data_IF_824439210836
#
_entry.id   IF_824439210836
#
_cell.length_a   1.000
_cell.length_b   1.000
_cell.length_c   1.000
_cell.angle_alpha   90.00
_cell.angle_beta   90.00
_cell.angle_gamma   90.00
#
_symmetry.space_group_name_H-M   'P 1'
#
loop_
_entity.id
_entity.type
_entity.pdbx_description
1 polymer ?
#
# COMPACT_ATOMS: atom_id res chain seq x y z
N UNK A 1 25.67 -18.50 -7.78
CA UNK A 1 25.23 -17.32 -8.34
C UNK A 1 24.11 -16.29 -7.21
N UNK A 2 25.06 -15.35 -7.07
CA UNK A 2 23.87 -14.38 -6.87
C UNK A 2 22.70 -13.98 -6.86
N UNK A 3 21.48 -14.23 -5.78
CA UNK A 3 20.50 -13.88 -5.34
C UNK A 3 20.40 -12.54 -5.56
N UNK A 4 19.97 -12.00 -7.38
CA UNK A 4 19.54 -11.01 -7.13
C UNK A 4 18.20 -10.14 -6.23
N UNK A 5 18.68 -9.24 -5.45
CA UNK A 5 17.71 -9.48 -4.41
C UNK A 5 16.67 -8.97 -5.18
N UNK A 6 15.24 -9.40 -5.22
CA UNK A 6 14.13 -8.90 -5.96
C UNK A 6 13.23 -8.02 -5.06
N UNK A 7 13.75 -7.86 -4.14
CA UNK A 7 12.86 -7.18 -2.97
C UNK A 7 13.56 -5.35 -3.49
N UNK A 8 14.72 -5.40 -3.72
CA UNK A 8 16.00 -4.37 -3.99
C UNK A 8 15.26 -3.44 -5.56
N UNK A 9 15.01 -4.46 -6.75
CA UNK A 9 14.54 -3.84 -7.97
C UNK A 9 12.72 -3.92 -7.83
N UNK A 10 12.12 -4.09 -6.61
CA UNK A 10 11.00 -3.85 -6.33
C UNK A 10 11.23 -2.56 -5.65
N UNK A 11 11.70 -2.38 -4.41
CA UNK A 11 12.07 -0.77 -4.09
C UNK A 11 12.52 0.13 -4.94
N UNK A 12 13.19 -0.45 -6.10
CA UNK A 12 13.88 0.87 -6.96
C UNK A 12 12.39 1.09 -8.09
N UNK A 13 11.59 0.58 -8.41
CA UNK A 13 10.00 1.17 -9.12
C UNK A 13 9.16 2.11 -8.74
N UNK A 14 9.88 2.81 -7.58
CA UNK A 14 9.44 4.06 -6.83
C UNK A 14 8.38 5.09 -7.97
N UNK A 15 9.66 5.65 -8.68
CA UNK A 15 8.89 6.39 -9.21
C UNK A 15 7.75 7.05 -10.19
N UNK A 16 7.16 5.67 -10.46
CA UNK A 16 5.90 5.49 -11.19
C UNK A 16 4.87 5.01 -10.29
N UNK A 17 4.56 4.61 -9.02
CA UNK A 17 4.11 3.80 -8.12
C UNK A 17 3.87 4.32 -6.87
N UNK A 18 4.19 5.32 -6.62
CA UNK A 18 3.72 5.97 -4.79
C UNK A 18 1.97 5.55 -4.96
N UNK A 19 1.67 5.09 -4.99
CA UNK A 19 0.28 3.97 -4.96
C UNK A 19 0.14 3.25 -3.83
N UNK A 20 -0.16 2.93 -2.41
CA UNK A 20 -0.57 1.80 -2.29
C UNK A 20 -1.26 0.84 -2.83
N UNK A 21 -0.89 -0.36 -2.12
CA UNK A 21 -1.45 -1.61 -2.54
C UNK A 21 -3.10 -1.87 -2.04
N UNK A 22 -3.74 -2.45 -2.57
CA UNK A 22 -5.15 -2.95 -2.00
C UNK A 22 -4.75 -3.62 -0.38
N UNK A 23 -3.99 -4.40 -0.36
CA UNK A 23 -3.42 -5.54 0.65
C UNK A 23 -3.19 -4.48 1.45
N UNK A 24 -2.44 -3.44 1.55
CA UNK A 24 -2.22 -2.62 2.75
C UNK A 24 -3.47 -1.93 3.46
N UNK A 25 -4.57 -1.16 3.30
CA UNK A 25 -5.43 -1.07 3.91
C UNK A 25 -6.30 -2.20 4.31
N UNK A 26 -6.57 -3.29 3.92
CA UNK A 26 -6.88 -4.61 4.12
C UNK A 26 -6.02 -4.98 5.72
N UNK A 27 -4.90 -5.02 5.26
CA UNK A 27 -3.73 -5.40 6.73
C UNK A 27 -4.26 -4.69 7.76
N UNK A 28 -4.35 -3.20 7.31
CA UNK A 28 -4.82 -2.21 8.76
C UNK A 28 -6.03 -2.68 9.48
N UNK A 29 -6.81 -3.20 8.32
CA UNK A 29 -8.01 -3.32 9.06
C UNK A 29 -8.23 -4.94 9.84
N UNK A 30 -7.76 -5.66 9.71
CA UNK A 30 -7.44 -7.06 10.55
C UNK A 30 -6.44 -6.56 11.45
N UNK A 31 -5.79 -5.73 11.75
CA UNK A 31 -5.06 -5.01 12.54
C UNK A 31 -6.01 -4.48 13.91
N UNK A 32 -6.63 -3.46 13.68
CA UNK A 32 -7.14 -2.62 13.70
C UNK A 32 -8.57 -3.02 14.85
N UNK A 33 -9.43 -4.07 14.10
CA UNK A 33 -10.54 -4.60 14.68
C UNK A 33 -10.17 -5.79 15.45
N UNK A 34 -8.88 -6.56 15.03
CA UNK A 34 -8.65 -7.77 15.66
C UNK A 34 -7.71 -7.86 16.82
N UNK A 35 -7.07 -6.64 16.54
CA UNK A 35 -5.73 -6.28 17.96
C UNK A 35 -5.56 -7.62 18.04
N UNK A 36 -5.07 -8.15 19.03
CA UNK A 36 -4.93 -9.59 19.97
C UNK A 36 -5.38 -10.59 19.75
N UNK A 37 -6.85 -10.38 18.80
CA UNK A 37 -7.75 -11.78 18.66
C UNK A 37 -7.47 -12.29 17.32
N UNK A 38 -8.27 -13.45 17.16
CA UNK A 38 -8.26 -13.90 16.08
C UNK A 38 -8.15 -13.42 15.14
N UNK A 39 -8.85 -12.49 14.61
CA UNK A 39 -9.12 -11.45 13.18
C UNK A 39 -7.64 -11.05 12.82
N UNK A 40 -7.27 -10.76 14.09
CA UNK A 40 -5.63 -9.34 13.68
C UNK A 40 -4.24 -10.80 13.58
N UNK A 41 -4.75 -12.16 13.39
CA UNK A 41 -3.60 -12.89 12.83
C UNK A 41 -3.82 -13.88 11.85
N UNK A 42 -3.07 -13.59 10.67
CA UNK A 42 -3.28 -14.76 9.47
C UNK A 42 -3.84 -16.20 9.59
N UNK A 43 -3.30 -17.08 10.93
CA UNK A 43 -3.10 -18.38 10.59
C UNK A 43 -4.81 -18.62 11.56
N UNK A 44 -5.59 -17.51 11.89
CA UNK A 44 -7.11 -17.28 12.99
C UNK A 44 -7.31 -17.02 12.34
N UNK A 45 -7.93 -15.75 11.11
CA UNK A 45 -8.73 -14.83 10.85
C UNK A 45 -10.03 -14.78 10.36
N UNK A 46 -9.83 -15.86 9.61
CA UNK A 46 -10.62 -16.98 8.85
C UNK A 46 -11.95 -17.44 9.67
N UNK A 47 -11.99 -17.43 11.05
CA UNK A 47 -12.37 -18.35 12.15
C UNK A 47 -13.45 -17.17 13.34
N UNK A 48 -12.93 -15.63 12.31
CA UNK A 48 -13.66 -15.05 13.09
C UNK A 48 -14.84 -14.76 11.88
N UNK A 49 -15.83 -14.34 12.28
CA UNK A 49 -17.29 -13.92 11.22
C UNK A 49 -16.90 -13.15 10.79
N UNK A 50 -16.36 -11.77 11.03
CA UNK A 50 -15.95 -10.35 10.30
C UNK A 50 -15.32 -10.46 9.26
N UNK A 51 -14.61 -11.49 9.43
CA UNK A 51 -13.21 -11.91 7.93
C UNK A 51 -14.06 -11.65 6.21
N UNK A 52 -15.53 -12.41 6.79
CA UNK A 52 -16.06 -13.00 5.21
C UNK A 52 -16.55 -11.50 5.10
N UNK A 53 -17.05 -10.75 6.06
CA UNK A 53 -17.60 -9.50 5.40
C UNK A 53 -16.56 -8.40 4.75
N UNK A 54 -15.61 -8.51 5.67
CA UNK A 54 -14.54 -7.39 5.75
C UNK A 54 -13.57 -7.87 3.86
N UNK A 55 -13.32 -9.22 3.40
CA UNK A 55 -13.23 -9.66 2.20
C UNK A 55 -14.20 -9.59 1.17
N UNK A 56 -15.16 -9.45 1.87
CA UNK A 56 -16.60 -9.05 0.68
C UNK A 56 -16.07 -7.91 0.36
N UNK A 57 -15.74 -6.62 1.15
CA UNK A 57 -15.24 -5.29 1.44
C UNK A 57 -14.33 -5.16 0.26
N UNK A 58 -13.51 -6.29 0.51
CA UNK A 58 -12.05 -5.83 -0.50
C UNK A 58 -12.35 -6.59 -1.81
N UNK A 59 -13.77 -7.40 -1.91
CA UNK A 59 -13.81 -8.17 -3.37
C UNK A 59 -14.76 -6.78 -3.78
N UNK A 60 -15.72 -6.31 -3.36
CA UNK A 60 -16.30 -4.99 -3.55
C UNK A 60 -15.33 -3.93 -4.58
N UNK A 61 -14.38 -3.56 -3.48
CA UNK A 61 -13.15 -2.63 -3.93
C UNK A 61 -12.36 -2.83 -5.57
N UNK A 62 -11.98 -4.15 -5.31
CA UNK A 62 -11.71 -4.91 -6.51
C UNK A 62 -12.06 -4.89 -7.13
N UNK A 63 -13.20 -5.32 -7.34
CA UNK A 63 -14.59 -4.84 -8.65
C UNK A 63 -14.65 -3.97 -8.98
N UNK A 64 -14.34 -2.73 -8.68
CA UNK A 64 -14.71 -1.45 -8.54
C UNK A 64 -13.50 -0.87 -9.06
N UNK A 65 -12.68 -0.80 -9.20
CA UNK A 65 -10.95 -0.63 -9.52
C UNK A 65 -11.06 -1.68 -10.79
N UNK A 66 -11.19 -2.43 -11.03
CA UNK A 66 -10.90 -3.57 -12.60
C UNK A 66 -12.41 -2.67 -13.43
N UNK A 67 -13.34 -2.38 -12.82
CA UNK A 67 -14.72 -1.50 -14.24
C UNK A 67 -13.55 -0.32 -14.38
N UNK A 68 -13.03 0.46 -13.63
CA UNK A 68 -12.51 1.67 -14.12
C UNK A 68 -11.11 1.50 -14.23
N UNK A 69 -9.94 0.31 -14.79
CA UNK A 69 -9.11 0.52 -14.88
C UNK A 69 -8.71 -1.21 -15.52
N UNK A 70 -9.72 -1.61 -16.22
CA UNK A 70 -9.90 -2.72 -17.15
C UNK A 70 -8.60 -3.00 -17.71
N UNK A 71 -7.52 -2.23 -18.04
CA UNK A 71 -6.49 -2.85 -18.65
C UNK A 71 -5.40 -3.18 -17.70
N UNK A 72 -5.60 -3.37 -16.97
CA UNK A 72 -4.89 -3.56 -15.64
C UNK A 72 -5.43 -4.35 -15.43
N UNK A 73 -4.31 -5.91 -15.38
CA UNK A 73 -4.66 -7.27 -15.23
C UNK A 73 -3.46 -7.96 -14.88
N UNK A 74 -3.90 -8.72 -13.96
CA UNK A 74 -2.88 -9.73 -13.94
C UNK A 74 -2.36 -10.74 -15.17
N UNK A 75 -1.51 -10.91 -15.91
CA UNK A 75 -1.26 -11.43 -17.21
C UNK A 75 0.06 -12.23 -17.02
N UNK A 76 0.01 -12.96 -18.09
CA UNK A 76 1.27 -13.74 -18.48
C UNK A 76 2.65 -13.32 -18.73
N UNK A 77 2.51 -11.95 -18.52
CA UNK A 77 3.70 -11.56 -19.41
C UNK A 77 4.52 -10.65 -17.99
N UNK A 78 3.79 -10.69 -16.77
CA UNK A 78 4.44 -9.98 -15.67
C UNK A 78 4.40 -9.10 -15.34
N UNK A 79 4.77 -8.19 -14.65
CA UNK A 79 4.83 -6.67 -14.63
C UNK A 79 6.17 -5.85 -15.29
N UNK A 80 5.81 -4.73 -15.40
CA UNK A 80 7.02 -3.60 -16.19
C UNK A 80 8.09 -3.18 -15.16
N UNK A 81 9.43 -3.09 -15.47
CA UNK A 81 9.92 -2.65 -14.54
C UNK A 81 10.03 -0.94 -14.59
N UNK A 82 10.87 0.03 -14.19
CA UNK A 82 10.98 1.31 -14.04
C UNK A 82 11.05 1.79 -15.03
N UNK A 83 12.14 1.01 -15.72
CA UNK A 83 12.72 1.66 -17.04
C UNK A 83 11.37 1.52 -18.69
N UNK A 84 10.17 1.41 -17.97
CA UNK A 84 9.06 1.09 -18.29
C UNK A 84 9.16 -0.14 -19.95
N UNK A 85 10.18 -0.91 -19.76
CA UNK A 85 10.66 -1.73 -21.32
C UNK A 85 11.15 -3.11 -20.72
N UNK A 86 11.71 -2.84 -19.72
CA UNK A 86 11.53 -4.77 -19.17
C UNK A 86 10.55 -5.27 -18.24
N UNK A 87 10.18 -6.29 -18.29
CA UNK A 87 9.18 -7.13 -17.73
C UNK A 87 9.90 -8.36 -16.43
N UNK A 88 9.49 -7.96 -15.85
CA UNK A 88 9.70 -9.20 -14.62
C UNK A 88 8.45 -10.24 -14.78
N UNK A 89 8.78 -11.74 -14.47
CA UNK A 89 7.77 -12.26 -13.56
C UNK A 89 6.85 -11.83 -12.65
N UNK A 90 5.47 -11.99 -12.44
CA UNK A 90 4.96 -12.21 -10.45
C UNK A 90 6.00 -13.78 -10.55
N UNK A 91 6.33 -13.36 -9.01
CA UNK A 91 6.63 -14.46 -7.87
C UNK A 91 6.36 -14.59 -6.81
N UNK A 92 5.87 -16.32 -6.64
CA UNK A 92 5.03 -16.38 -5.53
C UNK A 92 6.34 -16.21 -4.12
N UNK A 93 6.19 -15.31 -3.20
CA UNK A 93 7.18 -14.72 -2.50
C UNK A 93 7.25 -16.13 -1.00
N UNK A 94 8.30 -17.01 -0.66
CA UNK A 94 7.96 -17.92 0.10
C UNK A 94 6.99 -18.75 0.34
N UNK A 95 6.10 -19.39 -1.05
CA UNK A 95 5.41 -20.77 -1.52
C UNK A 95 4.11 -20.14 -0.44
N UNK A 96 3.56 -20.94 -0.71
CA UNK A 96 2.17 -21.35 -0.56
C UNK A 96 2.00 -23.18 -0.01
N UNK A 97 0.65 -22.82 0.69
CA UNK A 97 0.16 -24.85 0.52
C UNK A 97 -0.13 -25.27 -0.87
N UNK A 98 -0.08 -24.66 -1.86
CA UNK A 98 0.06 -25.47 -2.66
C UNK A 98 1.00 -25.14 -4.35
N UNK A 99 1.93 -23.90 -3.85
CA UNK A 99 2.92 -23.25 -4.69
C UNK A 99 4.49 -23.19 -4.03
N UNK A 100 5.36 -23.39 -5.07
CA UNK A 100 6.78 -23.39 -4.04
C UNK A 100 7.10 -21.71 -4.02
N UNK A 101 8.00 -21.74 -2.91
CA UNK A 101 8.91 -20.61 -2.76
C UNK A 101 9.23 -19.99 -4.21
N UNK A 102 9.23 -18.94 -4.60
CA UNK A 102 9.72 -18.26 -6.19
C UNK A 102 9.73 -19.25 -7.70
N UNK A 103 7.87 -19.70 -7.19
CA UNK A 103 7.23 -20.17 -8.82
C UNK A 103 6.89 -18.85 -8.98
N UNK A 104 6.82 -19.75 -10.35
CA UNK A 104 6.44 -18.38 -11.23
C UNK A 104 4.87 -18.41 -11.10
N UNK A 105 4.14 -17.02 -11.09
CA UNK A 105 2.63 -17.11 -11.03
C UNK A 105 1.81 -16.12 -12.28
N UNK A 106 1.19 -16.13 -12.60
CA UNK A 106 0.35 -15.44 -13.82
C UNK A 106 -1.24 -16.03 -13.22
N UNK A 107 -2.33 -15.26 -14.54
CA UNK A 107 -3.33 -15.05 -14.24
C UNK A 107 -4.10 -16.43 -14.42
N UNK A 108 -3.29 -17.52 -15.12
CA UNK A 108 -3.67 -19.22 -15.38
C UNK A 108 -3.10 -20.11 -14.16
N UNK A 109 -2.37 -19.65 -13.43
CA UNK A 109 -1.87 -20.20 -11.80
C UNK A 109 -2.97 -20.95 -11.31
N UNK A 110 -3.28 -21.88 -10.95
CA UNK A 110 -4.36 -22.70 -9.82
C UNK A 110 -4.36 -21.82 -8.82
N UNK A 111 -5.70 -21.44 -8.44
CA UNK A 111 -6.31 -20.94 -7.20
C UNK A 111 -6.64 -22.10 -6.18
N UNK A 112 -5.88 -22.81 -6.20
CA UNK A 112 -6.21 -23.75 -5.15
C UNK A 112 -6.16 -23.64 -3.30
N UNK A 113 -7.61 -24.22 -2.60
CA UNK A 113 -8.16 -25.50 -3.38
C UNK A 113 -9.74 -25.25 -4.50
N UNK A 114 -9.63 -24.22 -4.85
CA UNK A 114 -11.01 -23.76 -5.33
C UNK A 114 -11.26 -24.24 -6.49
N UNK A 115 -12.03 -25.39 -6.31
CA UNK A 115 -12.42 -26.05 -7.81
C UNK A 115 -14.03 -25.74 -8.34
N UNK A 116 -13.43 -25.92 -10.01
CA UNK A 116 -15.15 -25.50 -10.79
C UNK A 116 -15.68 -27.09 -10.89
N UNK A 117 -17.30 -27.07 -11.16
CA UNK A 117 -17.94 -28.28 -11.19
C UNK A 117 -17.05 -29.45 -12.34
N UNK A 118 -16.51 -28.99 -13.10
CA UNK A 118 -15.62 -30.03 -14.03
C UNK A 118 -14.14 -30.44 -13.27
N UNK A 119 -14.09 -30.54 -11.74
CA UNK A 119 -12.86 -30.62 -11.03
C UNK A 119 -11.61 -29.77 -11.44
N UNK A 120 -11.83 -29.02 -12.61
CA UNK A 120 -10.33 -28.53 -12.69
C UNK A 120 -10.28 -27.06 -11.10
N UNK A 121 -9.25 -26.40 -11.15
CA UNK A 121 -9.24 -25.13 -10.27
C UNK A 121 -9.54 -24.22 -11.10
N UNK A 122 -10.28 -22.96 -9.86
CA UNK A 122 -10.25 -22.07 -10.49
C UNK A 122 -8.69 -21.27 -10.73
N UNK A 123 -8.64 -19.97 -11.56
CA UNK A 123 -7.61 -19.49 -11.69
C UNK A 123 -8.00 -17.53 -11.38
N UNK A 124 -6.78 -16.44 -11.83
CA UNK A 124 -7.36 -15.68 -11.42
C UNK A 124 -8.12 -14.96 -12.65
N UNK A 125 -7.95 -15.82 -14.07
CA UNK A 125 -9.07 -15.49 -15.13
C UNK A 125 -10.28 -15.55 -14.83
N UNK A 126 -10.22 -17.11 -14.60
CA UNK A 126 -12.19 -17.08 -14.05
C UNK A 126 -12.27 -16.17 -13.03
N UNK A 127 -11.69 -15.89 -12.05
CA UNK A 127 -12.02 -14.71 -10.80
C UNK A 127 -11.98 -13.42 -11.43
N UNK A 128 -11.57 -13.29 -12.76
CA UNK A 128 -11.73 -11.55 -12.70
C UNK A 128 -13.05 -10.65 -13.22
N UNK A 129 -14.29 -11.79 -13.31
CA UNK A 129 -15.57 -11.06 -13.90
C UNK A 129 -16.70 -11.55 -12.92
N UNK A 130 -17.25 -10.55 -12.34
CA UNK A 130 -18.49 -10.50 -11.66
C UNK A 130 -19.89 -11.23 -12.30
N UNK A 131 -19.58 -11.25 -13.73
CA UNK A 131 -20.31 -11.98 -14.79
C UNK A 131 -19.57 -11.82 -16.32
N UNK A 132 -19.27 -13.09 -16.44
CA UNK A 132 -18.97 -13.76 -17.81
C UNK A 132 -18.86 -13.04 -19.20
N UNK A 133 -18.62 -11.90 -19.95
CA UNK A 133 -19.03 -12.04 -21.16
C UNK A 133 -18.65 -12.77 -21.83
N UNK A 134 -17.86 -14.02 -21.81
CA UNK A 134 -17.61 -15.03 -22.68
C UNK A 134 -18.40 -16.32 -21.73
N UNK A 135 -19.28 -16.73 -22.92
CA UNK A 135 -20.26 -18.22 -22.48
C UNK A 135 -19.38 -19.51 -21.48
N UNK A 136 -17.80 -19.40 -21.72
CA UNK A 136 -16.86 -20.33 -21.33
C UNK A 136 -16.57 -19.49 -20.07
N UNK A 137 -16.55 -18.20 -19.29
CA UNK A 137 -16.56 -17.94 -17.73
C UNK A 137 -17.21 -18.51 -16.69
N UNK A 138 -17.09 -18.94 -16.01
CA UNK A 138 -18.10 -19.14 -14.43
C UNK A 138 -18.92 -17.82 -13.85
N UNK A 139 -20.37 -18.31 -13.67
CA UNK A 139 -20.82 -17.05 -13.41
C UNK A 139 -20.45 -17.23 -11.80
N UNK A 140 -20.41 -16.02 -11.41
CA UNK A 140 -20.48 -15.92 -9.96
C UNK A 140 -21.55 -15.61 -9.17
N UNK A 141 -22.50 -15.59 -9.78
CA UNK A 141 -23.87 -15.16 -9.04
C UNK A 141 -24.09 -14.07 -7.97
N UNK A 142 -23.27 -13.17 -8.25
CA UNK A 142 -23.11 -11.96 -6.91
C UNK A 142 -22.94 -10.19 -8.04
N UNK A 143 -23.25 -9.71 -7.79
CA UNK A 143 -22.74 -7.97 -7.95
C UNK A 143 -22.87 -7.03 -6.45
N UNK A 144 -22.36 -5.93 -7.22
CA UNK A 144 -22.14 -4.89 -5.77
C UNK A 144 -23.15 -3.86 -6.13
N UNK A 145 -23.73 -3.17 -4.57
CA UNK A 145 -24.63 -2.07 -5.36
C UNK A 145 -23.42 -0.64 -5.19
N UNK A 146 -24.16 0.15 -5.96
CA UNK A 146 -23.12 1.08 -6.64
C UNK A 146 -22.57 2.41 -5.72
N UNK A 147 -21.68 3.00 -5.85
CA UNK A 147 -20.62 3.60 -5.36
C UNK A 147 -21.35 5.22 -5.93
N UNK A 148 -21.90 5.35 -5.37
CA UNK A 148 -22.95 7.11 -5.54
C UNK A 148 -23.24 7.20 -6.99
N UNK A 149 -22.65 7.75 -8.00
CA UNK A 149 -23.14 7.67 -9.66
C UNK A 149 -21.88 6.16 -10.19
N UNK A 150 -21.61 5.56 -9.64
CA UNK A 150 -20.69 5.13 -10.35
C UNK A 150 -21.28 3.04 -10.17
N UNK A 151 -21.84 2.87 -11.19
CA UNK A 151 -22.52 1.42 -11.45
C UNK A 151 -21.36 0.18 -12.02
N UNK A 152 -21.46 -1.08 -11.62
CA UNK A 152 -20.45 -1.84 -12.10
C UNK A 152 -21.42 -2.18 -13.29
N UNK A 153 -20.78 -1.90 -14.06
CA UNK A 153 -20.66 -2.88 -15.85
C UNK A 153 -19.15 -3.13 -16.11
N UNK A 154 -19.14 -4.51 -15.77
CA UNK A 154 -18.11 -4.96 -15.94
C UNK A 154 -17.80 -5.89 -17.35
N UNK A 155 -19.44 -6.00 -18.06
CA UNK A 155 -19.54 -6.24 -18.96
C UNK A 155 -19.34 -5.53 -20.34
N UNK A 156 -19.96 -4.06 -20.19
CA UNK A 156 -19.32 -3.52 -20.79
C UNK A 156 -17.84 -2.61 -21.17
N UNK A 157 -17.02 -2.41 -21.70
CA UNK A 157 -15.73 -1.24 -21.49
C UNK A 157 -16.59 -0.05 -21.67
N UNK A 158 -16.08 0.30 -20.55
CA UNK A 158 -16.30 2.12 -20.50
C UNK A 158 -15.97 3.05 -21.38
N UNK A 159 -15.92 4.05 -22.19
CA UNK A 159 -15.33 4.83 -22.81
C UNK A 159 -14.70 5.44 -21.96
N UNK A 160 -13.12 5.92 -22.14
CA UNK A 160 -11.99 6.76 -21.50
C UNK A 160 -12.71 8.05 -21.00
N UNK A 161 -13.61 8.45 -21.55
CA UNK A 161 -13.80 9.83 -20.68
C UNK A 161 -14.82 9.53 -19.89
N UNK A 162 -15.76 7.88 -19.94
CA UNK A 162 -16.80 7.65 -18.69
C UNK A 162 -15.67 7.19 -17.46
N UNK A 163 -14.71 6.02 -18.06
CA UNK A 163 -13.60 6.18 -16.70
C UNK A 163 -12.95 7.03 -16.15
N UNK A 164 -12.44 8.45 -16.72
CA UNK A 164 -12.30 9.64 -16.27
C UNK A 164 -13.41 10.49 -15.10
N UNK A 165 -14.51 9.99 -15.46
CA UNK A 165 -15.65 10.67 -14.97
C UNK A 165 -15.82 10.09 -13.81
N UNK A 166 -15.71 8.74 -13.66
CA UNK A 166 -15.83 7.72 -12.38
C UNK A 166 -14.51 7.82 -11.54
N UNK A 167 -13.44 8.28 -12.05
CA UNK A 167 -12.42 8.16 -10.94
C UNK A 167 -12.39 9.31 -10.69
N UNK A 168 -12.23 10.14 -10.92
CA UNK A 168 -12.74 11.58 -10.07
C UNK A 168 -13.71 11.66 -9.31
N UNK A 169 -15.14 10.98 -9.24
CA UNK A 169 -15.58 10.89 -8.13
C UNK A 169 -15.27 10.41 -7.36
N UNK A 170 -14.55 8.64 -7.56
CA UNK A 170 -14.41 8.06 -6.73
C UNK A 170 -13.17 8.62 -5.62
N UNK A 171 -12.02 9.33 -6.50
CA UNK A 171 -11.21 9.93 -5.79
C UNK A 171 -11.78 10.74 -4.76
N UNK A 172 -12.81 11.63 -5.30
CA UNK A 172 -13.37 12.55 -4.33
C UNK A 172 -14.33 11.71 -3.17
N UNK A 173 -14.71 10.64 -3.41
CA UNK A 173 -15.39 10.26 -2.12
C UNK A 173 -14.59 9.08 -1.55
N UNK A 174 -13.76 8.86 -1.92
CA UNK A 174 -12.56 7.60 -1.07
C UNK A 174 -11.76 8.86 -0.18
N UNK A 175 -11.16 9.95 -0.90
CA UNK A 175 -9.86 11.17 -0.36
C UNK A 175 -10.41 12.03 0.33
N UNK A 176 -10.19 12.27 1.92
CA UNK A 176 -10.61 13.07 2.71
C UNK A 176 -10.28 14.33 2.35
N UNK A 177 -8.64 14.57 1.76
CA UNK A 177 -7.69 15.27 1.17
C UNK A 177 -8.34 16.33 0.19
N UNK A 178 -8.63 15.67 -0.65
CA UNK A 178 -9.28 15.78 -1.78
C UNK A 178 -9.52 17.03 -2.13
N UNK A 179 -9.98 18.13 -1.12
CA UNK A 179 -10.17 19.71 -0.96
C UNK A 179 -9.14 20.12 -0.85
N UNK A 180 -8.18 19.76 -0.04
CA UNK A 180 -6.80 20.39 -0.28
C UNK A 180 -6.10 20.67 -1.17
N UNK A 181 -6.30 20.04 -2.77
CA UNK A 181 -5.77 19.67 -3.58
C UNK A 181 -5.93 21.14 -4.39
N UNK A 182 -6.84 22.09 -4.13
CA UNK A 182 -7.00 23.10 -4.42
C UNK A 182 -6.42 24.58 -3.92
N UNK A 183 -5.95 24.02 -2.49
CA UNK A 183 -5.10 25.25 -1.57
C UNK A 183 -3.90 24.70 -2.28
N UNK A 184 -3.67 23.74 -2.46
CA UNK A 184 -2.04 23.38 -2.93
C UNK A 184 -1.73 23.59 -4.24
N UNK A 185 -3.16 24.02 -5.07
CA UNK A 185 -3.13 24.55 -6.70
C UNK A 185 -2.84 25.89 -6.99
N UNK A 186 -3.64 27.03 -6.07
CA UNK A 186 -3.52 28.18 -6.34
C UNK A 186 -2.51 28.85 -5.48
N UNK A 187 -1.59 28.35 -4.61
CA UNK A 187 0.23 28.66 -4.29
C UNK A 187 0.66 28.43 -3.38
N UNK A 188 1.46 27.33 -3.09
CA UNK A 188 2.12 27.27 -1.63
C UNK A 188 3.01 28.22 -1.43
N UNK A 189 3.00 29.33 -0.36
CA UNK A 189 3.40 30.63 -0.37
C UNK A 189 5.09 30.30 0.07
N UNK A 190 5.45 28.88 0.53
CA UNK A 190 6.11 27.97 1.65
C UNK A 190 7.39 27.59 0.34
N UNK A 191 6.82 26.88 -0.76
CA UNK A 191 7.34 26.00 -1.27
C UNK A 191 7.71 26.13 -3.16
N UNK A 192 6.81 27.16 -3.31
CA UNK A 192 6.97 27.78 -4.57
C UNK A 192 6.20 27.09 -5.78
N UNK A 193 5.53 26.14 -5.64
CA UNK A 193 5.51 24.87 -6.36
C UNK A 193 4.15 23.80 -5.38
N UNK A 194 3.28 23.55 -6.39
CA UNK A 194 2.05 22.69 -5.62
C UNK A 194 2.45 21.73 -5.63
N UNK A 195 2.90 21.16 -4.18
CA UNK A 195 3.73 19.54 -4.31
C UNK A 195 2.57 19.24 -2.95
N UNK A 196 2.20 17.86 -3.73
CA UNK A 196 1.88 16.62 -2.24
C UNK A 196 2.68 16.35 -1.44
N UNK A 197 2.43 16.12 -0.28
CA UNK A 197 3.83 14.60 0.07
C UNK A 197 3.43 13.93 0.98
N UNK A 198 4.37 12.67 0.94
CA UNK A 198 3.85 10.98 1.17
C UNK A 198 5.49 11.13 1.94
N UNK A 199 4.99 9.78 3.01
CA UNK A 199 6.07 9.19 2.90
C UNK A 199 5.95 7.95 2.58
N UNK A 200 7.01 6.76 1.83
CA UNK A 200 7.17 5.50 1.54
C UNK A 200 7.52 4.58 2.36
N UNK A 201 7.04 3.61 3.19
CA UNK A 201 7.76 2.69 4.00
C UNK A 201 7.33 1.32 3.43
N UNK A 202 8.96 0.85 4.43
CA UNK A 202 9.19 -0.43 3.65
C UNK A 202 9.46 -1.20 5.08
N UNK A 203 8.75 -2.45 5.47
CA UNK A 203 8.90 -2.80 6.72
C UNK A 203 8.97 -4.42 6.15
N UNK A 204 9.99 -4.87 7.41
CA UNK A 204 10.12 -6.59 7.38
C UNK A 204 8.79 -6.98 7.93
N UNK A 205 8.69 -8.37 6.99
CA UNK A 205 7.16 -9.08 7.63
C UNK A 205 7.85 -9.83 8.58
N UNK A 206 9.18 -10.20 8.31
CA UNK A 206 9.33 -11.21 9.91
C UNK A 206 10.16 -10.16 10.67
N UNK A 207 10.22 -9.46 11.13
CA UNK A 207 11.31 -8.28 12.41
C UNK A 207 10.37 -9.31 13.44
N UNK A 208 9.38 -8.81 13.49
CA UNK A 208 8.64 -9.51 14.91
C UNK A 208 7.85 -10.69 14.85
N UNK A 209 7.94 -11.56 16.06
CA UNK A 209 6.71 -12.44 16.14
C UNK A 209 5.37 -12.09 16.17
N UNK A 210 4.74 -12.31 14.74
CA UNK A 210 3.43 -12.02 14.69
C UNK A 210 3.21 -10.42 13.71
N UNK A 211 1.73 -9.85 13.86
CA UNK A 211 1.58 -8.54 13.29
C UNK A 211 2.24 -7.92 14.02
N UNK A 212 2.40 -6.31 13.53
CA UNK A 212 2.95 -5.29 14.33
C UNK A 212 2.24 -3.76 12.92
N UNK A 213 2.21 -3.00 13.54
CA UNK A 213 2.13 -1.72 12.89
C UNK A 213 3.47 -0.84 13.02
N UNK A 214 3.60 0.02 12.18
CA UNK A 214 4.32 1.22 12.02
C UNK A 214 3.08 2.43 11.80
N UNK A 215 3.27 3.27 13.04
CA UNK A 215 2.71 4.71 13.53
C UNK A 215 3.24 5.80 13.00
N UNK A 216 2.75 6.70 12.29
CA UNK A 216 3.89 7.76 11.68
C UNK A 216 2.86 9.52 12.42
N UNK A 217 3.18 9.88 13.07
CA UNK A 217 2.80 11.02 13.93
C UNK A 217 3.81 12.46 13.44
N UNK A 218 3.22 13.71 12.94
CA UNK A 218 3.75 14.67 12.65
C UNK A 218 3.25 15.77 14.08
N UNK A 219 4.25 16.18 15.04
CA UNK A 219 4.33 16.69 16.04
C UNK A 219 2.80 15.20 17.15
N UNK A 220 1.97 15.67 17.89
CA UNK A 220 1.47 15.09 18.35
C UNK A 220 0.49 14.29 17.78
N UNK A 221 0.07 14.25 16.53
CA UNK A 221 -0.68 14.42 15.59
C UNK A 221 -0.61 12.83 14.84
N UNK A 222 -1.41 11.86 15.12
CA UNK A 222 -1.08 10.59 14.23
C UNK A 222 -1.77 10.86 12.85
N UNK A 223 -0.89 10.99 11.76
CA UNK A 223 -0.74 11.01 10.41
C UNK A 223 -1.20 10.08 9.45
N UNK A 224 -0.65 8.77 10.09
CA UNK A 224 -1.10 7.82 9.51
C UNK A 224 -0.42 5.93 9.94
N UNK A 225 -0.51 5.33 9.51
CA UNK A 225 -0.04 4.05 9.73
C UNK A 225 -0.05 2.75 8.95
N UNK A 226 0.81 2.13 8.78
CA UNK A 226 1.66 0.75 8.07
C UNK A 226 1.31 -0.61 8.60
N UNK A 227 0.82 -1.25 8.27
CA UNK A 227 -0.15 -2.69 8.85
C UNK A 227 0.91 -3.88 8.30
N UNK A 228 1.66 -4.48 8.94
CA UNK A 228 2.29 -6.02 8.90
C UNK A 228 1.51 -6.80 9.31
N UNK A 229 0.49 -7.75 8.32
CA UNK A 229 -0.30 -8.42 9.23
C UNK A 229 0.79 -9.52 8.72
N UNK A 230 0.91 -10.48 9.60
CA UNK A 230 1.84 -11.82 10.26
C UNK A 230 1.56 -12.52 10.66
N UNK A 231 2.37 -13.77 10.92
CA UNK A 231 1.64 -14.89 11.83
C UNK A 231 2.82 -15.42 12.76
N UNK A 232 1.92 -15.60 14.15
CA UNK A 232 2.66 -15.83 14.85
C UNK A 232 3.64 -17.38 14.73
N UNK A 233 4.64 -17.75 15.17
CA UNK A 233 5.77 -18.41 15.25
C UNK A 233 5.32 -19.77 15.36
N UNK A 234 5.39 -20.15 13.59
CA UNK A 234 5.38 -22.00 13.16
C UNK A 234 6.72 -22.02 12.57
N UNK A 235 7.50 -22.64 13.84
CA UNK A 235 9.25 -23.40 12.72
C UNK A 235 9.02 -24.17 11.92
N UNK A 236 7.57 -24.57 11.56
CA UNK A 236 7.17 -26.08 10.74
C UNK A 236 6.87 -25.37 9.40
N UNK A 237 6.40 -23.69 9.61
CA UNK A 237 6.31 -23.87 7.93
C UNK A 237 6.87 -23.67 7.14
N UNK A 238 7.74 -24.17 6.38
CA UNK A 238 8.39 -23.49 4.71
C UNK A 238 8.36 -22.38 4.68
N UNK A 239 7.13 -22.12 4.25
CA UNK A 239 7.11 -20.90 3.50
C UNK A 239 7.06 -19.45 4.83
N UNK A 240 6.94 -19.87 5.93
CA UNK A 240 7.58 -18.54 6.97
C UNK A 240 8.96 -18.85 7.45
N UNK A 241 9.73 -20.06 7.06
CA UNK A 241 10.91 -19.90 7.10
C UNK A 241 11.42 -19.17 5.64
N UNK A 242 10.81 -19.60 4.56
CA UNK A 242 11.35 -19.13 3.32
C UNK A 242 11.33 -17.70 3.58
N UNK A 243 10.42 -17.24 3.73
CA UNK A 243 10.13 -15.46 3.61
C UNK A 243 11.32 -15.16 5.00
N UNK A 244 11.11 -15.32 5.88
CA UNK A 244 12.49 -14.91 6.61
C UNK A 244 13.92 -14.87 6.47
N UNK A 245 14.14 -15.69 5.45
CA UNK A 245 15.83 -16.13 4.62
C UNK A 245 15.42 -15.24 3.46
N UNK A 246 14.42 -14.77 2.85
CA UNK A 246 14.14 -14.09 1.92
C UNK A 246 13.85 -12.35 1.67
N UNK A 247 13.90 -11.74 3.05
CA UNK A 247 13.45 -11.27 3.95
C UNK A 247 12.11 -9.90 3.75
N UNK A 248 11.31 -11.11 2.91
CA UNK A 248 10.40 -9.81 2.62
C UNK A 248 9.61 -8.69 3.41
N UNK A 249 9.69 -7.37 2.20
CA UNK A 249 9.19 -6.34 2.90
C UNK A 249 7.74 -6.22 2.17
N UNK A 250 6.94 -5.82 3.39
CA UNK A 250 5.90 -4.80 3.37
C UNK A 250 5.99 -3.35 3.05
N UNK A 251 5.22 -2.87 1.97
CA UNK A 251 5.50 -1.36 1.38
C UNK A 251 4.27 -0.74 2.08
N UNK A 252 4.12 0.31 2.30
CA UNK A 252 3.28 1.00 2.82
C UNK A 252 3.39 2.83 2.24
N UNK A 253 2.19 3.40 1.93
CA UNK A 253 2.48 4.89 1.96
C UNK A 253 1.24 5.23 2.67
N UNK A 254 1.61 6.50 3.21
CA UNK A 254 0.80 7.19 4.44
C UNK A 254 1.22 8.96 3.42
N UNK A 255 -0.27 9.34 2.98
CA UNK A 255 -0.30 10.35 2.63
C UNK A 255 -0.16 11.49 3.39
N UNK A 256 0.47 12.73 3.44
CA UNK A 256 0.53 13.85 4.42
C UNK A 256 -0.45 14.87 4.07
N UNK A 257 -1.16 15.38 5.73
CA UNK A 257 -2.67 16.05 5.00
C UNK A 257 -1.30 17.70 4.31
N UNK A 258 -2.14 18.19 3.68
CA UNK A 258 -1.28 19.65 3.28
C UNK A 258 -1.57 20.98 4.47
N UNK A 259 -2.45 20.56 5.56
CA UNK A 259 -2.67 21.80 6.92
C UNK A 259 -1.31 21.18 7.47
N UNK A 260 -0.50 19.94 8.00
CA UNK A 260 0.19 19.14 8.58
C UNK A 260 1.48 19.56 7.83
N UNK A 261 1.97 19.33 7.10
CA UNK A 261 2.95 20.50 5.94
C UNK A 261 2.98 21.79 5.95
N UNK A 262 2.26 23.00 6.43
CA UNK A 262 1.55 24.20 6.82
C UNK A 262 2.31 24.49 7.80
N UNK A 263 1.60 23.51 9.12
CA UNK A 263 2.41 23.53 10.28
C UNK A 263 3.43 23.40 11.13
N UNK A 264 4.15 22.89 10.14
CA UNK A 264 5.72 22.36 10.27
C UNK A 264 7.12 23.08 9.58
N UNK A 265 6.34 23.85 8.68
CA UNK A 265 7.04 25.32 8.15
C UNK A 265 6.11 26.28 8.25
N UNK A 266 5.42 26.86 9.00
CA UNK A 266 5.08 27.74 9.55
C UNK A 266 5.93 29.09 10.40
N UNK A 267 6.26 30.01 10.43
CA UNK A 267 7.04 30.73 11.02
C UNK A 267 9.20 30.48 10.87
N UNK A 268 9.29 29.93 9.77
CA UNK A 268 10.91 29.59 9.73
C UNK A 268 10.72 31.06 9.26
N UNK A 269 12.32 31.17 9.14
CA UNK A 269 13.08 32.38 8.28
C UNK A 269 13.13 31.99 7.42
N UNK A 270 13.14 32.91 6.47
CA UNK A 270 13.36 32.56 4.92
C UNK A 270 14.29 31.93 4.50
N UNK A 271 15.84 31.62 5.23
CA UNK A 271 16.87 31.39 4.91
C UNK A 271 16.61 29.97 5.56
N UNK A 272 15.53 28.93 5.94
CA UNK A 272 15.25 28.28 6.71
C UNK A 272 15.40 27.02 5.98
N UNK A 273 16.00 25.72 5.85
CA UNK A 273 15.63 24.56 5.02
C UNK A 273 13.93 23.92 5.67
N UNK A 274 13.51 24.08 4.67
CA UNK A 274 12.57 23.91 4.77
C UNK A 274 11.83 21.93 4.89
N UNK A 275 12.95 21.83 4.14
CA UNK A 275 12.87 20.38 3.84
C UNK A 275 13.46 19.45 5.21
N UNK A 276 14.69 20.27 5.91
CA UNK A 276 14.64 19.55 6.62
C UNK A 276 13.81 19.82 8.29
N UNK A 277 13.18 21.05 7.91
CA UNK A 277 12.06 21.26 8.89
C UNK A 277 11.14 19.88 9.30
N UNK A 278 10.74 20.22 7.84
CA UNK A 278 9.34 18.66 7.42
C UNK A 278 10.05 17.57 7.94
N UNK A 279 11.01 16.96 7.78
CA UNK A 279 11.32 15.55 8.25
C UNK A 279 11.91 15.43 9.61
N UNK A 280 12.34 17.24 10.02
CA UNK A 280 12.40 16.19 12.16
C UNK A 280 10.82 17.10 12.85
N UNK A 281 10.15 17.36 12.04
CA UNK A 281 8.88 17.32 12.58
C UNK A 281 7.78 15.62 12.39
N UNK A 282 8.62 14.70 11.87
CA UNK A 282 7.73 13.66 11.80
C UNK A 282 8.65 12.84 13.36
N UNK A 283 7.39 11.90 13.87
CA UNK A 283 7.63 11.06 14.84
C UNK A 283 7.34 9.78 14.37
N UNK A 284 7.77 8.40 14.80
CA UNK A 284 7.11 7.10 14.59
C UNK A 284 7.39 5.84 15.54
N UNK A 285 7.00 4.76 15.65
CA UNK A 285 6.76 4.06 16.51
C UNK A 285 6.15 2.75 15.86
N UNK A 286 6.95 1.43 16.18
CA UNK A 286 6.70 -0.15 16.10
C UNK A 286 5.92 -0.22 17.12
N UNK A 287 4.43 -0.87 16.97
CA UNK A 287 3.43 -1.15 17.79
C UNK A 287 2.93 -2.46 17.73
N UNK A 288 2.93 -3.25 18.73
CA UNK A 288 1.98 -4.15 18.57
C UNK A 288 0.26 -4.45 18.41
N UNK A 289 -0.15 -5.12 18.04
CA UNK A 289 -1.79 -5.19 18.14
C UNK A 289 -2.34 -5.01 19.51
N UNK A 290 -1.58 -5.62 20.20
CA UNK A 290 -2.03 -5.06 21.71
C UNK A 290 -1.63 -3.71 21.83
N UNK A 291 -0.95 -3.17 21.55
CA UNK A 291 -1.26 -1.49 21.71
C UNK A 291 0.25 -1.44 22.19
N UNK A 292 0.70 -2.40 22.45
CA UNK A 292 2.41 -2.31 23.08
C UNK A 292 3.52 -1.47 22.16
N UNK A 293 3.98 -0.66 22.80
CA UNK A 293 4.93 -0.09 21.96
C UNK A 293 6.12 -0.80 21.85
N UNK A 294 6.76 -1.52 20.66
CA UNK A 294 8.09 -2.16 20.39
C UNK A 294 9.46 -1.45 20.36
N UNK A 295 9.03 -0.10 19.73
CA UNK A 295 10.38 0.89 19.02
C UNK A 295 9.77 1.79 18.81
N UNK A 296 10.71 2.50 19.04
CA UNK A 296 10.42 4.63 18.48
C UNK A 296 11.81 5.03 17.73
N UNK A 297 11.20 5.96 16.64
CA UNK A 297 11.70 7.01 16.29
C UNK A 297 13.08 7.62 16.98
N UNK A 298 14.86 7.15 16.81
CA UNK A 298 15.10 8.64 17.92
C UNK A 298 14.81 9.76 17.23
N UNK A 299 15.16 10.72 18.85
CA UNK A 299 14.79 11.53 18.89
C UNK A 299 16.06 12.61 18.51
N UNK A 300 17.45 12.40 18.33
CA UNK A 300 18.95 12.62 18.82
C UNK A 300 19.54 11.90 17.56
N UNK A 301 20.85 12.40 17.60
CA UNK A 301 21.64 11.87 16.40
C UNK A 301 22.49 10.05 16.90
N UNK A 302 22.41 9.44 15.87
CA UNK A 302 22.67 7.87 15.76
C UNK A 302 23.88 7.75 16.90
N UNK A 303 24.80 8.51 16.82
CA UNK A 303 26.24 8.24 18.05
C UNK A 303 25.48 8.35 18.81
N UNK A 304 24.10 7.95 20.12
CA UNK A 304 24.54 7.69 21.04
C UNK A 304 23.39 6.28 21.77
N UNK A 305 23.25 5.77 20.69
CA UNK A 305 22.55 4.45 20.73
C UNK A 305 22.96 3.11 20.78
N UNK A 306 23.46 2.52 22.60
CA UNK A 306 24.25 1.18 22.61
C UNK A 306 23.21 -0.09 21.93
N UNK A 307 24.44 -0.81 21.51
CA UNK A 307 23.57 -2.48 20.50
C UNK A 307 22.26 -2.71 21.44
N UNK A 308 22.51 -2.51 22.51
CA UNK A 308 21.13 -3.48 23.42
C UNK A 308 20.02 -2.45 23.29
N UNK A 309 19.96 -0.80 22.88
CA UNK A 309 18.94 -0.35 22.57
C UNK A 309 19.00 -0.38 21.33
N UNK A 310 19.69 -0.59 20.14
CA UNK A 310 18.88 -0.45 18.90
C UNK A 310 17.87 -1.16 18.09
N UNK A 311 17.92 -1.12 17.31
CA UNK A 311 16.65 -2.44 16.53
C UNK A 311 17.82 -3.11 15.84
N UNK A 312 17.54 -4.39 15.53
CA UNK A 312 18.65 -5.09 14.63
C UNK A 312 18.49 -4.16 12.99
N UNK A 313 19.60 -4.16 12.15
CA UNK A 313 19.24 -4.05 10.44
C UNK A 313 18.14 -4.62 9.81
N UNK A 314 17.65 -5.69 9.98
CA UNK A 314 16.89 -6.59 9.55
C UNK A 314 15.07 -6.29 9.84
N UNK A 315 15.09 -5.45 11.30
CA UNK A 315 14.05 -4.92 11.93
C UNK A 315 14.20 -4.22 11.68
N UNK A 316 14.86 -2.94 11.30
CA UNK A 316 14.43 -1.20 10.96
C UNK A 316 14.08 -1.28 9.70
N UNK A 317 12.75 -0.43 10.06
CA UNK A 317 11.96 0.14 9.04
C UNK A 317 13.01 0.96 7.85
N UNK A 318 12.48 1.38 6.36
CA UNK A 318 12.77 2.30 5.88
C UNK A 318 11.34 3.54 5.85
N UNK A 319 11.89 4.04 5.99
CA UNK A 319 10.42 5.69 5.55
C UNK A 319 11.68 6.70 5.52
N UNK A 320 11.21 6.51 4.07
CA UNK A 320 11.21 7.89 2.79
C UNK A 320 10.35 8.90 2.79
N UNK A 321 10.35 10.43 2.65
CA UNK A 321 9.62 11.63 2.59
C UNK A 321 10.05 11.78 0.95
N UNK A 322 8.62 11.87 0.34
CA UNK A 322 8.19 12.23 -1.27
C UNK A 322 7.14 13.00 -1.34
N UNK A 323 7.70 13.97 -2.62
CA UNK A 323 7.11 14.86 -3.02
C UNK A 323 6.27 14.30 -4.43
N UNK A 324 5.36 14.83 -4.94
CA UNK A 324 4.83 15.22 -6.54
C UNK A 324 4.05 16.84 -6.63
N UNK A 325 4.12 17.24 -7.68
CA UNK A 325 3.26 18.05 -8.37
C UNK A 325 1.91 17.60 -8.67
N UNK A 326 0.64 18.41 -7.91
CA UNK A 326 -0.48 18.02 -8.60
C UNK A 326 -0.85 18.33 -9.47
N UNK A 327 -1.89 18.33 -10.57
CA UNK A 327 -2.42 18.51 -11.41
C UNK A 327 -3.82 18.36 -11.80
N UNK A 328 -4.55 18.87 -12.31
CA UNK A 328 -6.23 18.05 -12.85
C UNK A 328 -6.15 18.93 -14.10
N UNK A 329 -6.48 18.06 -15.21
CA UNK A 329 -6.64 18.08 -16.41
C UNK A 329 -7.86 18.71 -16.57
N UNK A 330 -7.93 20.00 -16.58
CA UNK A 330 -8.79 20.71 -17.54
C UNK A 330 -9.40 20.66 -19.13
N UNK A 331 -10.46 19.65 -18.93
CA UNK A 331 -10.67 19.57 -20.01
C UNK A 331 -12.01 20.69 -20.22
N UNK A 332 -11.68 21.70 -21.53
CA UNK A 332 -12.72 22.94 -22.04
C UNK A 332 -13.46 22.64 -21.34
N UNK A 333 -14.50 22.02 -21.75
CA UNK A 333 -16.32 21.82 -21.42
C UNK A 333 -16.51 20.78 -20.20
N UNK A 334 -15.32 20.75 -18.78
CA UNK A 334 -15.83 19.40 -17.83
C UNK A 334 -14.87 20.08 -16.52
N UNK A 335 -14.82 21.08 -15.94
CA UNK A 335 -14.16 21.32 -14.82
C UNK A 335 -14.99 20.65 -13.87
N UNK A 336 -13.98 19.82 -13.29
CA UNK A 336 -14.30 19.44 -11.85
C UNK A 336 -14.47 17.69 -12.19
N UNK A 337 -14.60 16.96 -13.93
CA UNK A 337 -14.57 15.87 -14.21
C UNK A 337 -13.75 15.33 -14.58
N UNK A 338 -12.30 15.69 -14.33
CA UNK A 338 -11.03 14.86 -14.21
C UNK A 338 -10.74 14.52 -13.05
N UNK A 339 -10.04 13.38 -12.79
CA UNK A 339 -9.46 12.83 -11.06
C UNK A 339 -7.68 13.66 -11.52
N UNK A 340 -7.67 14.27 -10.02
CA UNK A 340 -6.21 14.46 -9.97
C UNK A 340 -5.09 13.54 -9.75
N UNK A 341 -4.56 14.25 -11.10
CA UNK A 341 -2.93 13.49 -11.35
C UNK A 341 -1.63 13.67 -10.56
N UNK A 342 -1.04 12.83 -10.39
CA UNK A 342 0.30 13.12 -9.35
C UNK A 342 1.52 12.84 -10.16
N UNK A 343 2.63 13.74 -10.35
CA UNK A 343 3.48 13.81 -11.36
C UNK A 343 4.98 14.15 -10.85
N UNK A 344 5.78 14.56 -11.17
CA UNK A 344 7.01 14.86 -11.07
C UNK A 344 7.49 14.84 -9.94
N UNK A 345 7.38 13.04 -9.37
CA UNK A 345 7.86 12.40 -8.26
C UNK A 345 9.90 13.11 -8.11
N UNK A 346 9.71 13.61 -6.87
CA UNK A 346 10.90 13.85 -6.11
C UNK A 346 11.18 13.00 -4.68
N UNK A 347 12.12 12.57 -4.56
CA UNK A 347 12.69 11.99 -3.04
C UNK A 347 13.53 12.65 -2.35
N UNK A 348 12.99 13.12 -0.72
CA UNK A 348 13.71 14.11 0.09
C UNK A 348 14.69 13.10 0.87
N UNK A 349 14.33 11.81 0.48
CA UNK A 349 15.58 11.33 1.35
C UNK A 349 15.00 10.39 2.80
N UNK A 350 15.64 9.43 3.57
CA UNK A 350 15.21 9.16 4.58
C UNK A 350 14.82 10.24 5.69
N UNK A 351 13.43 9.81 6.29
CA UNK A 351 12.71 10.83 7.91
C UNK A 351 13.63 9.97 9.26
N UNK A 352 14.03 8.05 8.54
CA UNK A 352 14.42 7.58 9.80
C UNK A 352 16.12 7.58 9.97
N UNK A 353 16.89 8.52 9.30
CA UNK A 353 18.47 8.69 9.51
C UNK A 353 19.27 8.63 10.89
N UNK A 354 18.27 9.06 11.87
CA UNK A 354 18.73 8.91 13.80
C UNK A 354 18.38 7.70 14.02
N UNK A 355 18.13 6.59 13.10
CA UNK A 355 18.03 5.35 13.94
C UNK A 355 16.41 5.02 14.63
N UNK A 356 16.50 3.59 15.25
CA UNK A 356 15.53 3.31 15.74
C UNK A 356 15.96 2.55 17.18
N UNK A 357 15.04 3.20 17.96
CA UNK A 357 15.15 2.44 19.74
C UNK A 357 14.13 1.25 19.75
N UNK A 358 14.84 0.47 20.26
CA UNK A 358 14.02 -0.73 21.52
C UNK A 358 12.99 0.25 22.31
N UNK A 359 11.58 0.17 22.50
CA UNK A 359 11.02 0.79 23.81
C UNK A 359 11.41 -0.40 25.19
N UNK A 360 11.63 0.31 26.15
CA UNK A 360 11.88 -0.31 27.14
C UNK A 360 10.95 -0.24 27.91
#
# INVERSE_FOLDING_TARGET
MGHANLNRLREDTLYFSLQGSIEQPHNKIHLIVGGAGHFGDNDTSAFDPIFHLHHCNVDRLWAFWQHIYPDYVAGTEGYLDIDGMTRHPFMQSGGSFSESSDQKIDDETPLAPFRKSNGAYWNSRDAQYLGGQASTLPQKYYTYQPIGPVHLNVSTPLSQAERSRQRAYLQRHFDPHYDDYADILELDPVMNTPRRFVLTTSLSQTAFRGSYMLKVFMGEAEIGSVAVLGRRESAKCGNCQAQRKGNVRVRGVVPIPHPAVVGAVRGLAEDSDVMDAIRSSFRASLVLPSGRVIARFALGSRGGLSEETDLPDEAKPSVRLFSCSVSQPTLEENVGETPHGFGNWFDHGPIDNRGWCKAI
#
